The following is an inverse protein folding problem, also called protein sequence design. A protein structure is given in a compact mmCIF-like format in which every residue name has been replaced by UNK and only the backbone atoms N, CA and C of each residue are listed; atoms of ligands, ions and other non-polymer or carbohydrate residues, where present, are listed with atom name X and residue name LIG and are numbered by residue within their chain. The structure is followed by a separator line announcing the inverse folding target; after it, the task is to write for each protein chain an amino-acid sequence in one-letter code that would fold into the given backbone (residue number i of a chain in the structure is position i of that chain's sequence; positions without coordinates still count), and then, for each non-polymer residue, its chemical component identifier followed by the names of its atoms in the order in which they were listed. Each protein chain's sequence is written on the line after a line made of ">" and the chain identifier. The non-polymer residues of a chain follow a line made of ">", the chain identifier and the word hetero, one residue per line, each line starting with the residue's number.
data_IF_064210266082
#
_entry.id   IF_064210266082
#
_cell.length_a   1.000
_cell.length_b   1.000
_cell.length_c   1.000
_cell.angle_alpha   90.00
_cell.angle_beta   90.00
_cell.angle_gamma   90.00
#
_symmetry.space_group_name_H-M   'P 1'
#
loop_
_entity.id
_entity.type
_entity.pdbx_description
1 polymer ?
#
# COMPACT_ATOMS: atom_id res chain seq x y z
N UNK A 1 50.53 -29.75 25.90
CA UNK A 1 49.92 -31.02 26.87
C UNK A 1 49.46 -32.26 26.99
N UNK A 2 48.63 -32.36 25.91
CA UNK A 2 47.47 -33.27 25.76
C UNK A 2 48.37 -34.70 24.86
N UNK A 3 49.12 -34.10 24.67
CA UNK A 3 49.97 -35.19 23.30
C UNK A 3 51.03 -36.19 24.28
N UNK A 4 51.74 -35.38 25.55
CA UNK A 4 52.10 -36.43 26.62
C UNK A 4 51.62 -36.92 27.02
N UNK A 5 50.13 -36.98 27.43
CA UNK A 5 49.41 -37.60 28.62
C UNK A 5 48.47 -38.89 27.70
N UNK A 6 48.05 -38.69 26.15
CA UNK A 6 47.95 -39.51 25.37
C UNK A 6 49.36 -41.08 25.48
N UNK A 7 50.64 -40.34 25.35
CA UNK A 7 51.87 -41.08 25.04
C UNK A 7 51.90 -42.12 26.48
N UNK A 8 51.36 -41.51 27.54
CA UNK A 8 52.00 -42.12 28.89
C UNK A 8 50.72 -43.02 29.05
N UNK A 9 49.64 -43.13 29.04
CA UNK A 9 48.61 -44.05 28.51
C UNK A 9 48.78 -45.27 27.85
N UNK A 10 49.59 -44.96 26.91
CA UNK A 10 49.62 -45.90 25.96
C UNK A 10 50.84 -47.13 25.89
N UNK A 11 51.64 -46.06 27.05
CA UNK A 11 52.96 -46.73 27.41
C UNK A 11 52.85 -47.81 28.60
N UNK A 12 51.68 -47.52 29.40
CA UNK A 12 50.83 -48.30 30.58
C UNK A 12 50.56 -49.59 30.03
N UNK A 13 49.57 -49.62 28.87
CA UNK A 13 49.08 -50.26 28.42
C UNK A 13 49.97 -51.70 27.64
N UNK A 14 51.19 -51.53 27.30
CA UNK A 14 52.24 -52.25 26.17
C UNK A 14 53.23 -52.83 27.81
N UNK A 15 53.26 -52.29 29.01
CA UNK A 15 54.54 -52.93 29.59
C UNK A 15 54.00 -54.53 31.01
N UNK A 16 52.94 -54.75 30.26
CA UNK A 16 52.01 -55.70 30.75
C UNK A 16 51.77 -57.18 30.57
N UNK A 17 52.96 -57.58 30.24
CA UNK A 17 53.41 -58.76 29.40
C UNK A 17 53.86 -59.83 30.86
N UNK A 18 53.40 -60.28 31.44
CA UNK A 18 54.71 -61.32 32.21
C UNK A 18 53.87 -61.14 33.46
N UNK A 19 52.76 -61.95 34.09
CA UNK A 19 52.01 -62.21 35.34
C UNK A 19 50.71 -61.52 35.64
N UNK A 20 49.89 -62.51 35.51
CA UNK A 20 48.18 -62.76 35.80
C UNK A 20 47.87 -62.23 36.88
N UNK A 21 48.09 -60.99 36.88
CA UNK A 21 47.03 -59.93 37.54
C UNK A 21 47.02 -58.51 37.37
N UNK A 22 46.14 -58.15 36.80
CA UNK A 22 46.21 -56.46 36.90
C UNK A 22 45.46 -55.79 38.00
N UNK A 23 46.62 -54.91 38.45
CA UNK A 23 46.46 -53.90 39.64
C UNK A 23 44.77 -53.35 39.07
N UNK A 24 44.03 -53.95 40.31
CA UNK A 24 42.65 -53.45 40.08
C UNK A 24 42.53 -51.66 39.93
N UNK A 25 43.33 -51.31 40.73
CA UNK A 25 43.31 -50.15 40.89
C UNK A 25 43.75 -49.35 39.70
N UNK A 26 44.56 -50.04 38.28
CA UNK A 26 44.46 -49.23 37.23
C UNK A 26 43.49 -49.47 36.22
N UNK A 27 42.60 -50.90 36.16
CA UNK A 27 41.22 -50.59 35.91
C UNK A 27 40.52 -49.78 36.16
N UNK A 28 40.08 -49.35 37.67
CA UNK A 28 39.21 -48.72 38.34
C UNK A 28 39.40 -47.25 38.04
N UNK A 29 40.56 -46.80 37.52
CA UNK A 29 40.65 -45.44 37.46
C UNK A 29 40.75 -45.52 35.34
N UNK A 30 41.32 -46.30 34.61
CA UNK A 30 40.87 -46.37 32.98
C UNK A 30 39.29 -46.23 32.70
N UNK A 31 38.75 -47.03 33.75
CA UNK A 31 36.84 -47.16 33.94
C UNK A 31 36.73 -46.06 34.40
N UNK A 32 36.92 -45.24 34.97
CA UNK A 32 36.64 -43.71 35.54
C UNK A 32 37.20 -42.83 34.74
N UNK A 33 38.37 -42.91 34.07
CA UNK A 33 38.67 -42.07 33.12
C UNK A 33 37.57 -42.19 31.69
N UNK A 34 37.26 -43.00 31.63
CA UNK A 34 36.25 -43.68 30.58
C UNK A 34 34.96 -43.29 30.54
N UNK A 35 34.43 -43.08 31.60
CA UNK A 35 32.90 -42.77 32.37
C UNK A 35 32.93 -40.91 32.47
N UNK A 36 33.93 -40.24 32.88
CA UNK A 36 34.30 -38.87 32.78
C UNK A 36 33.86 -38.20 31.15
N UNK A 37 35.09 -39.58 30.63
CA UNK A 37 35.17 -38.74 29.05
C UNK A 37 33.24 -38.94 28.58
N UNK A 38 32.65 -40.17 28.96
CA UNK A 38 31.29 -40.53 28.28
C UNK A 38 30.65 -39.24 28.51
N UNK A 39 30.82 -38.92 30.22
CA UNK A 39 29.67 -37.87 30.49
C UNK A 39 29.59 -36.55 29.74
N UNK A 40 31.46 -35.90 29.65
CA UNK A 40 31.47 -34.36 29.36
C UNK A 40 31.24 -34.87 27.99
N UNK A 41 31.60 -35.70 26.87
CA UNK A 41 30.65 -35.84 25.77
C UNK A 41 29.35 -35.91 25.78
N UNK A 42 28.69 -36.46 26.26
CA UNK A 42 27.29 -36.41 26.60
C UNK A 42 26.85 -34.64 26.96
N UNK A 43 27.33 -34.67 27.70
CA UNK A 43 26.61 -32.60 28.15
C UNK A 43 27.06 -31.77 26.80
N UNK A 44 28.75 -32.19 26.22
CA UNK A 44 29.05 -31.21 24.90
C UNK A 44 27.98 -31.58 24.12
N UNK A 45 27.39 -32.80 23.45
CA UNK A 45 26.41 -32.95 22.55
C UNK A 45 24.44 -32.91 23.00
N UNK A 46 24.53 -32.47 24.39
CA UNK A 46 23.11 -32.09 24.30
C UNK A 46 23.49 -30.70 24.19
N UNK A 47 24.74 -29.62 24.86
CA UNK A 47 25.04 -28.31 24.58
C UNK A 47 24.96 -27.86 22.85
N UNK A 48 24.91 -28.66 22.45
CA UNK A 48 25.33 -28.32 20.72
C UNK A 48 23.82 -28.87 20.21
N UNK A 49 23.39 -29.70 20.66
CA UNK A 49 21.81 -29.75 20.58
C UNK A 49 20.87 -29.15 20.68
N UNK A 50 20.62 -28.29 21.98
CA UNK A 50 20.50 -27.02 22.38
C UNK A 50 20.78 -26.32 21.89
N UNK A 51 21.93 -25.82 21.24
CA UNK A 51 22.42 -24.59 20.15
C UNK A 51 22.06 -24.33 19.18
N UNK A 52 21.87 -25.65 18.43
CA UNK A 52 20.76 -26.04 17.32
C UNK A 52 19.50 -25.54 17.19
N UNK A 53 18.76 -26.25 18.12
CA UNK A 53 17.24 -26.06 18.45
C UNK A 53 17.39 -24.25 18.74
N UNK A 54 18.00 -23.84 19.76
CA UNK A 54 18.11 -22.22 19.90
C UNK A 54 17.86 -21.29 18.66
N UNK A 55 18.98 -21.91 17.83
CA UNK A 55 19.70 -21.05 16.53
C UNK A 55 19.14 -21.20 15.48
N UNK A 56 18.17 -22.56 15.66
CA UNK A 56 17.46 -22.80 14.36
C UNK A 56 15.81 -21.95 15.10
N UNK A 57 15.18 -21.55 16.06
CA UNK A 57 13.91 -20.80 15.80
C UNK A 57 14.30 -19.32 15.21
N UNK A 58 13.13 -19.07 14.06
CA UNK A 58 12.58 -18.22 13.07
C UNK A 58 11.50 -17.74 13.49
N UNK A 59 11.34 -16.17 13.53
CA UNK A 59 10.07 -16.02 13.47
C UNK A 59 10.04 -14.23 12.79
N UNK A 60 8.70 -15.25 11.59
CA UNK A 60 8.34 -14.35 10.49
C UNK A 60 7.98 -12.72 11.14
N UNK A 61 7.86 -11.52 10.65
CA UNK A 61 7.48 -10.55 11.27
C UNK A 61 6.08 -10.70 9.74
N UNK A 62 4.90 -9.65 10.15
CA UNK A 62 3.76 -9.72 9.50
C UNK A 62 4.48 -8.76 7.94
N UNK A 63 5.25 -8.31 7.97
CA UNK A 63 5.50 -7.97 6.90
C UNK A 63 6.49 -8.26 5.89
N UNK A 64 7.25 -9.18 6.25
CA UNK A 64 8.02 -10.27 5.65
C UNK A 64 7.74 -11.51 5.92
N UNK A 65 7.92 -12.04 4.10
CA UNK A 65 7.71 -13.28 4.20
C UNK A 65 9.31 -13.93 4.58
N UNK A 66 9.19 -15.20 5.00
CA UNK A 66 10.47 -15.56 5.44
C UNK A 66 10.40 -17.35 4.53
N UNK A 67 11.15 -17.28 3.57
CA UNK A 67 11.08 -18.55 2.62
C UNK A 67 12.37 -19.31 3.01
N UNK A 68 12.35 -20.22 3.29
CA UNK A 68 12.87 -21.72 3.46
C UNK A 68 13.24 -22.30 2.72
N UNK A 69 14.43 -22.19 1.65
CA UNK A 69 14.78 -23.20 0.93
C UNK A 69 15.88 -24.67 1.39
N UNK A 70 15.77 -25.53 0.88
CA UNK A 70 17.26 -26.16 1.53
C UNK A 70 16.48 -28.41 1.24
N UNK A 71 16.36 -29.19 2.29
CA UNK A 71 15.65 -30.14 2.11
C UNK A 71 14.70 -30.74 1.61
N UNK A 72 13.64 -29.70 1.28
CA UNK A 72 12.31 -30.05 0.80
C UNK A 72 12.37 -29.53 -0.81
N UNK A 73 11.74 -30.25 -1.41
CA UNK A 73 11.65 -29.79 -3.08
C UNK A 73 10.93 -28.72 -3.69
N UNK A 74 9.80 -28.14 -2.22
CA UNK A 74 8.88 -27.08 -2.24
C UNK A 74 9.36 -26.32 -0.79
N UNK A 75 9.77 -24.99 -1.39
CA UNK A 75 10.18 -23.92 -0.44
C UNK A 75 8.94 -23.57 0.55
N UNK A 76 9.02 -23.37 1.91
CA UNK A 76 8.38 -23.64 3.22
C UNK A 76 8.46 -21.77 3.14
N UNK A 77 6.79 -21.10 3.10
CA UNK A 77 6.81 -19.79 3.25
C UNK A 77 6.51 -19.46 4.60
N UNK A 78 6.71 -18.46 5.76
CA UNK A 78 6.59 -18.34 6.74
C UNK A 78 6.08 -16.61 7.01
N UNK A 79 5.24 -16.47 6.90
CA UNK A 79 4.05 -15.13 6.95
C UNK A 79 3.83 -15.07 8.50
N UNK A 80 4.08 -14.27 9.50
CA UNK A 80 3.55 -13.80 10.97
C UNK A 80 3.52 -14.90 11.92
N UNK A 81 4.40 -15.73 11.54
CA UNK A 81 4.31 -16.92 12.36
C UNK A 81 5.72 -17.40 12.40
N UNK A 82 5.99 -18.31 13.45
CA UNK A 82 7.20 -18.71 13.69
C UNK A 82 7.63 -19.91 12.97
N UNK A 83 8.79 -20.44 12.93
CA UNK A 83 9.31 -21.37 11.85
C UNK A 83 10.45 -22.12 12.63
N UNK A 84 10.66 -23.64 12.38
CA UNK A 84 11.94 -24.11 12.66
C UNK A 84 13.09 -24.28 11.49
N UNK A 85 14.43 -23.62 11.38
CA UNK A 85 14.69 -23.41 10.52
C UNK A 85 16.37 -24.56 10.81
N UNK A 86 16.82 -25.62 10.16
CA UNK A 86 17.84 -26.03 10.42
C UNK A 86 19.12 -25.56 10.19
N UNK A 87 19.97 -25.20 10.74
CA UNK A 87 21.17 -24.36 10.41
C UNK A 87 21.87 -25.28 9.84
N UNK A 88 23.05 -25.00 9.09
CA UNK A 88 23.61 -25.41 7.50
C UNK A 88 23.02 -25.77 6.74
N UNK A 89 21.68 -26.26 6.64
CA UNK A 89 20.51 -27.82 5.61
C UNK A 89 19.82 -26.57 4.89
N UNK A 90 19.71 -25.53 6.01
CA UNK A 90 17.97 -24.49 4.80
C UNK A 90 18.70 -23.25 5.07
N UNK A 91 18.60 -22.75 4.10
CA UNK A 91 18.69 -21.40 3.70
C UNK A 91 17.62 -20.48 3.87
N UNK A 92 17.62 -19.34 4.29
CA UNK A 92 16.63 -18.05 4.68
C UNK A 92 16.64 -17.26 3.87
N UNK A 93 15.26 -16.66 2.71
CA UNK A 93 15.56 -15.68 2.13
C UNK A 93 14.58 -14.54 2.48
N UNK A 94 14.62 -13.67 3.08
CA UNK A 94 13.16 -12.53 2.91
C UNK A 94 12.37 -12.13 1.85
N UNK A 95 11.30 -11.73 2.04
CA UNK A 95 10.87 -11.18 0.93
C UNK A 95 9.94 -9.82 1.74
N UNK A 96 9.97 -8.96 1.17
CA UNK A 96 9.26 -7.65 1.52
C UNK A 96 8.06 -7.84 1.09
N UNK A 97 6.34 -7.79 1.68
CA UNK A 97 5.01 -7.96 2.08
C UNK A 97 4.66 -6.45 2.45
N UNK A 98 5.36 -5.56 2.60
CA UNK A 98 4.55 -4.40 3.08
C UNK A 98 3.76 -3.60 1.83
N UNK A 99 3.67 -2.23 1.81
CA UNK A 99 2.87 -1.73 1.17
C UNK A 99 4.36 -0.84 0.56
N UNK A 100 3.75 -0.72 -0.60
CA UNK A 100 5.55 -0.07 -1.36
C UNK A 100 4.77 1.57 -2.15
N UNK A 101 4.87 2.34 -2.01
CA UNK A 101 4.65 3.73 -2.67
C UNK A 101 5.77 3.47 -4.06
N UNK A 102 5.46 3.69 -5.39
CA UNK A 102 6.12 4.03 -6.44
C UNK A 102 5.40 5.28 -7.18
N UNK A 103 6.21 6.00 -7.04
CA UNK A 103 6.52 7.36 -8.24
C UNK A 103 6.66 7.42 -9.17
N UNK A 104 5.55 7.52 -10.27
CA UNK A 104 5.64 6.93 -11.43
C UNK A 104 5.40 8.97 -12.41
N UNK A 105 6.76 9.10 -13.03
CA UNK A 105 6.50 10.29 -13.80
C UNK A 105 7.38 9.91 -15.10
N UNK A 106 6.74 10.38 -15.82
CA UNK A 106 7.24 10.99 -17.44
C UNK A 106 7.79 11.69 -17.43
N UNK A 107 9.26 11.03 -17.92
CA UNK A 107 10.36 11.74 -17.99
C UNK A 107 10.48 12.56 -19.21
N UNK A 108 9.90 11.83 -20.42
CA UNK A 108 9.83 12.45 -22.20
C UNK A 108 8.32 12.59 -21.92
N UNK A 109 7.84 13.78 -22.11
CA UNK A 109 6.65 14.27 -22.67
C UNK A 109 6.10 13.33 -23.77
N UNK A 110 4.87 12.74 -23.33
CA UNK A 110 3.90 11.46 -23.77
C UNK A 110 2.75 12.35 -24.74
N UNK A 111 2.79 12.03 -26.19
CA UNK A 111 1.48 12.54 -27.24
C UNK A 111 -0.10 11.85 -27.13
N UNK A 112 -1.00 12.49 -26.50
CA UNK A 112 -2.34 12.31 -25.87
C UNK A 112 -2.55 11.92 -27.39
N UNK A 113 -3.94 11.49 -27.59
CA UNK A 113 -4.84 11.12 -28.38
C UNK A 113 -4.72 12.54 -29.42
N UNK A 114 -5.34 13.37 -28.90
CA UNK A 114 -5.00 14.92 -29.23
C UNK A 114 -3.77 15.52 -30.15
N UNK A 115 -2.49 15.08 -30.20
CA UNK A 115 -1.36 15.13 -30.38
C UNK A 115 -0.61 16.06 -29.72
N UNK A 116 -1.09 16.63 -28.08
CA UNK A 116 -0.65 17.31 -27.24
C UNK A 116 0.26 16.71 -26.60
N UNK A 117 1.42 16.79 -26.47
CA UNK A 117 2.23 16.28 -25.36
C UNK A 117 2.27 16.81 -23.82
N UNK A 118 2.06 15.69 -23.27
CA UNK A 118 1.79 15.91 -21.84
C UNK A 118 2.98 15.24 -20.97
N UNK A 119 3.05 15.83 -19.91
CA UNK A 119 4.39 15.56 -18.64
C UNK A 119 2.89 15.01 -17.43
N UNK A 120 3.08 13.59 -17.16
CA UNK A 120 2.06 12.86 -16.06
C UNK A 120 2.86 12.46 -14.82
N UNK A 121 2.44 13.23 -13.16
CA UNK A 121 3.05 12.80 -12.36
C UNK A 121 2.08 11.99 -11.66
N UNK A 122 2.56 10.72 -11.19
CA UNK A 122 1.55 9.47 -10.27
C UNK A 122 2.07 9.21 -9.17
N UNK A 123 1.37 8.62 -8.25
CA UNK A 123 1.66 7.72 -7.08
C UNK A 123 1.06 6.53 -7.38
N UNK A 124 1.51 5.20 -7.24
CA UNK A 124 0.72 3.94 -7.40
C UNK A 124 1.45 3.32 -5.86
N UNK A 125 0.07 2.99 -5.31
CA UNK A 125 0.48 1.71 -4.18
C UNK A 125 0.56 0.57 -4.48
N UNK A 126 1.61 -0.14 -4.12
CA UNK A 126 1.51 -1.61 -5.15
C UNK A 126 1.67 -2.53 -3.21
N UNK A 127 1.59 -3.63 -3.49
CA UNK A 127 2.28 -4.66 -2.60
C UNK A 127 2.43 -6.41 -3.48
N UNK A 128 2.69 -7.17 -2.37
CA UNK A 128 2.97 -8.49 -2.64
C UNK A 128 1.26 -9.27 -2.51
N UNK A 129 1.32 -10.04 -3.72
CA UNK A 129 -0.37 -10.26 -3.78
C UNK A 129 -0.33 -11.61 -2.32
N UNK A 130 -1.12 -11.66 -1.38
CA UNK A 130 -1.28 -12.22 -0.14
C UNK A 130 -1.25 -13.78 -0.51
N UNK A 131 -1.78 -14.49 -1.62
CA UNK A 131 -1.66 -15.42 -1.96
C UNK A 131 -0.71 -16.28 -2.30
N UNK A 132 -0.24 -18.04 -2.07
CA UNK A 132 0.98 -18.33 -2.16
C UNK A 132 1.63 -18.66 -3.36
N UNK A 133 0.59 -18.47 -4.55
CA UNK A 133 0.90 -17.96 -6.25
C UNK A 133 1.65 -17.02 -6.31
N UNK A 134 0.80 -15.76 -5.44
CA UNK A 134 1.38 -14.89 -6.23
C UNK A 134 3.23 -14.33 -4.82
N UNK A 135 2.93 -15.20 -3.96
CA UNK A 135 4.46 -14.89 -3.29
C UNK A 135 5.50 -15.75 -3.49
N UNK A 136 5.15 -16.82 -4.60
CA UNK A 136 6.25 -17.58 -5.11
C UNK A 136 6.32 -16.71 -6.67
N UNK A 137 5.33 -15.91 -7.24
CA UNK A 137 6.00 -15.07 -8.38
C UNK A 137 7.01 -14.18 -7.77
N UNK A 138 6.45 -13.44 -6.64
CA UNK A 138 7.48 -11.93 -5.99
C UNK A 138 8.23 -12.86 -5.81
N UNK A 139 8.80 -13.94 -4.86
CA UNK A 139 9.88 -14.68 -4.71
C UNK A 139 11.28 -14.93 -5.57
N UNK A 140 10.49 -14.99 -7.21
CA UNK A 140 11.62 -15.48 -8.45
C UNK A 140 12.44 -14.30 -8.35
N UNK A 141 11.46 -13.13 -8.45
CA UNK A 141 11.88 -11.80 -8.74
C UNK A 141 12.51 -10.81 -7.55
N UNK A 142 12.48 -10.83 -6.58
CA UNK A 142 12.06 -9.69 -5.22
C UNK A 142 12.64 -10.43 -4.04
N UNK A 143 13.66 -11.42 -4.20
CA UNK A 143 13.90 -12.12 -2.71
C UNK A 143 15.15 -11.42 -2.55
N UNK A 144 15.09 -11.14 -1.10
CA UNK A 144 15.80 -10.36 -0.45
C UNK A 144 16.13 -8.66 -0.64
N UNK A 145 15.09 -7.97 -1.82
CA UNK A 145 14.78 -6.42 -2.40
C UNK A 145 14.51 -6.25 -0.85
N UNK A 146 14.68 -4.81 -0.78
CA UNK A 146 14.43 -3.69 -0.05
C UNK A 146 13.03 -3.07 -0.71
N UNK A 147 11.99 -2.59 -0.21
CA UNK A 147 10.80 -1.90 -0.80
C UNK A 147 11.10 -0.89 -1.61
N UNK A 148 12.59 -0.16 -1.57
CA UNK A 148 12.68 0.86 -2.50
C UNK A 148 13.46 0.27 -3.62
N UNK A 149 13.82 -0.70 -4.12
CA UNK A 149 14.69 -1.60 -5.16
C UNK A 149 13.34 -1.83 -5.59
N UNK A 150 11.91 -2.66 -4.87
CA UNK A 150 11.18 -3.26 -5.87
C UNK A 150 10.50 -2.01 -6.53
N UNK A 151 10.19 -0.77 -5.93
CA UNK A 151 9.62 0.76 -6.21
C UNK A 151 10.27 0.82 -7.23
N UNK A 152 11.98 0.87 -7.32
CA UNK A 152 12.56 1.65 -8.76
C UNK A 152 12.24 0.51 -9.77
N UNK A 153 12.09 -1.01 -9.60
CA UNK A 153 12.15 -2.07 -10.40
C UNK A 153 10.91 -2.20 -11.49
N UNK A 154 9.62 -1.66 -10.66
CA UNK A 154 8.33 -1.59 -11.17
C UNK A 154 7.72 -0.59 -11.67
N UNK A 155 8.87 0.76 -11.35
CA UNK A 155 9.03 2.67 -11.85
C UNK A 155 8.61 2.18 -13.48
N UNK A 156 9.87 1.58 -14.12
CA UNK A 156 9.39 1.50 -15.69
C UNK A 156 8.80 1.13 -16.18
N UNK A 157 8.16 -0.31 -15.81
CA UNK A 157 6.35 -1.42 -16.03
C UNK A 157 5.33 -0.02 -15.97
N UNK A 158 5.34 0.18 -14.38
CA UNK A 158 3.82 1.27 -14.79
C UNK A 158 4.05 2.57 -15.15
N UNK A 159 5.53 3.02 -15.87
CA UNK A 159 5.58 4.25 -16.43
C UNK A 159 5.20 3.77 -17.75
N UNK A 160 5.56 2.48 -18.22
CA UNK A 160 5.08 2.83 -19.56
C UNK A 160 3.63 1.75 -20.19
N UNK A 161 2.80 1.36 -18.85
CA UNK A 161 1.73 1.18 -19.01
C UNK A 161 0.76 2.55 -19.18
N UNK A 162 0.92 3.93 -18.46
CA UNK A 162 0.76 4.74 -17.98
C UNK A 162 1.15 5.48 -19.38
N UNK A 163 2.09 5.55 -20.11
CA UNK A 163 2.57 6.18 -21.34
C UNK A 163 1.41 5.72 -22.25
N UNK A 164 1.04 4.02 -22.67
CA UNK A 164 -0.10 3.60 -23.69
C UNK A 164 -1.45 4.29 -23.40
N UNK A 165 -2.11 4.03 -21.99
CA UNK A 165 -3.01 4.37 -21.74
C UNK A 165 -2.96 6.35 -21.58
N UNK A 166 -2.25 6.86 -21.67
CA UNK A 166 -2.13 8.11 -22.25
C UNK A 166 -2.72 8.77 -23.51
N UNK A 167 -1.62 7.54 -24.76
CA UNK A 167 -1.70 7.54 -25.72
C UNK A 167 -2.79 7.59 -26.30
N UNK A 168 -3.89 7.14 -25.78
CA UNK A 168 -5.62 6.54 -26.16
C UNK A 168 -6.38 7.45 -25.77
N UNK A 169 -6.41 8.53 -24.76
CA UNK A 169 -7.15 9.48 -23.97
C UNK A 169 -6.82 11.15 -24.94
N UNK A 170 -7.92 11.72 -24.37
CA UNK A 170 -7.45 13.28 -24.77
C UNK A 170 -6.94 13.88 -23.35
N UNK A 171 -6.40 15.36 -23.87
CA UNK A 171 -5.84 16.24 -22.94
C UNK A 171 -7.37 16.22 -21.74
N UNK A 172 -7.99 16.70 -22.65
CA UNK A 172 -9.42 17.21 -21.34
C UNK A 172 -9.95 15.86 -20.74
N UNK A 173 -10.33 14.53 -21.31
CA UNK A 173 -10.29 13.34 -20.59
C UNK A 173 -9.50 13.17 -19.08
N UNK A 174 -8.19 13.44 -19.77
CA UNK A 174 -7.09 13.27 -18.69
C UNK A 174 -7.83 14.39 -17.37
N UNK A 175 -7.65 15.42 -17.53
CA UNK A 175 -7.91 16.53 -16.77
C UNK A 175 -9.13 16.17 -16.29
N UNK A 176 -10.53 16.24 -16.72
CA UNK A 176 -11.67 16.18 -16.10
C UNK A 176 -12.25 14.74 -15.15
N UNK A 177 -11.47 14.31 -15.65
CA UNK A 177 -12.23 12.22 -15.21
C UNK A 177 -10.74 11.72 -14.69
N UNK A 178 -10.02 12.27 -13.34
CA UNK A 178 -8.84 12.01 -13.57
C UNK A 178 -9.14 10.23 -12.49
N UNK A 179 -10.13 10.09 -12.24
CA UNK A 179 -10.81 8.94 -11.28
C UNK A 179 -10.86 7.56 -12.57
N UNK A 180 -11.49 8.15 -13.61
CA UNK A 180 -11.60 7.16 -14.92
C UNK A 180 -10.06 6.72 -15.23
N UNK A 181 -9.27 7.59 -15.43
CA UNK A 181 -7.90 7.87 -15.87
C UNK A 181 -7.33 6.18 -15.47
N UNK A 182 -7.21 7.00 -13.69
CA UNK A 182 -6.44 5.91 -12.71
C UNK A 182 -6.82 4.49 -12.67
N UNK A 183 -8.36 4.47 -12.98
CA UNK A 183 -8.83 3.08 -13.16
C UNK A 183 -8.60 2.01 -14.27
N UNK A 184 -8.08 3.15 -15.25
CA UNK A 184 -7.83 2.67 -16.35
C UNK A 184 -6.44 2.25 -16.84
N UNK A 185 -5.46 2.86 -15.90
CA UNK A 185 -3.82 2.87 -15.81
C UNK A 185 -4.14 1.20 -14.73
N UNK A 186 -5.17 1.66 -13.76
CA UNK A 186 -4.80 0.45 -12.74
C UNK A 186 -4.99 -1.02 -13.20
N UNK A 187 -6.24 -1.16 -13.80
CA UNK A 187 -6.73 -2.25 -15.19
C UNK A 187 -5.50 -2.72 -16.15
N UNK A 188 -5.01 -1.89 -16.76
CA UNK A 188 -3.96 -2.06 -17.55
C UNK A 188 -2.24 -2.87 -16.84
N UNK A 189 -1.79 -1.73 -15.98
CA UNK A 189 -1.00 -2.24 -15.61
C UNK A 189 -1.14 -3.77 -14.36
N UNK A 190 -2.21 -3.69 -14.04
CA UNK A 190 -2.44 -4.97 -12.81
C UNK A 190 -2.50 -6.43 -13.79
N UNK A 191 -2.66 -6.54 -14.92
CA UNK A 191 -2.07 -8.09 -16.02
C UNK A 191 -0.61 -8.34 -15.94
N UNK A 192 0.16 -6.98 -15.83
CA UNK A 192 1.85 -7.25 -16.07
C UNK A 192 2.27 -7.27 -14.63
N UNK A 193 1.79 -6.60 -13.50
CA UNK A 193 2.35 -6.65 -11.98
C UNK A 193 1.44 -8.12 -11.39
N UNK A 194 0.53 -9.20 -12.16
CA UNK A 194 -0.27 -10.00 -11.37
C UNK A 194 0.93 -11.14 -11.62
N UNK A 195 1.86 -10.73 -13.00
CA UNK A 195 2.46 -12.25 -13.40
C UNK A 195 4.02 -11.94 -12.47
N UNK A 196 4.22 -10.48 -12.47
CA UNK A 196 5.13 -10.10 -10.91
C UNK A 196 4.98 -10.56 -9.03
N UNK A 197 3.69 -11.20 -9.26
CA UNK A 197 2.77 -11.35 -8.23
C UNK A 197 2.86 -10.31 -7.25
N UNK A 198 2.26 -8.88 -7.77
CA UNK A 198 2.34 -7.71 -7.15
C UNK A 198 0.76 -7.48 -7.53
N UNK A 199 0.19 -6.82 -6.41
CA UNK A 199 -0.98 -6.13 -6.60
C UNK A 199 -1.27 -4.65 -6.80
N UNK A 200 -1.86 -4.11 -6.87
CA UNK A 200 -2.23 -2.67 -7.37
C UNK A 200 -3.35 -2.16 -6.69
N UNK A 201 -3.06 -1.47 -5.18
CA UNK A 201 -4.08 -1.26 -4.27
C UNK A 201 -4.78 -0.18 -4.86
N UNK A 202 -3.75 1.09 -4.69
CA UNK A 202 -4.59 2.54 -6.19
C UNK A 202 -3.50 2.98 -6.70
N UNK A 203 -3.67 3.72 -7.55
CA UNK A 203 -2.99 4.67 -8.54
C UNK A 203 -3.65 6.40 -8.18
N UNK A 204 -3.19 7.10 -8.17
CA UNK A 204 -3.12 8.54 -7.78
C UNK A 204 -2.63 9.47 -9.02
N UNK A 205 -3.25 10.27 -9.71
CA UNK A 205 -2.58 11.24 -10.30
C UNK A 205 -2.10 12.25 -9.47
N UNK A 206 -1.32 12.60 -9.69
CA UNK A 206 -0.92 13.76 -8.63
C UNK A 206 -0.82 15.41 -9.88
N UNK A 207 -0.13 14.71 -10.75
CA UNK A 207 -0.05 16.23 -11.70
C UNK A 207 0.00 15.83 -13.23
N UNK A 208 -0.63 16.86 -13.51
CA UNK A 208 -0.68 16.92 -15.18
C UNK A 208 -0.26 18.55 -15.88
N UNK A 209 1.14 18.34 -16.84
CA UNK A 209 1.17 19.54 -17.27
C UNK A 209 1.91 19.22 -18.68
N UNK A 210 1.81 20.17 -19.55
CA UNK A 210 1.65 20.12 -21.17
C UNK A 210 2.91 21.37 -21.12
N UNK A 211 3.77 21.24 -22.36
CA UNK A 211 4.96 22.20 -22.47
C UNK A 211 4.43 23.68 -23.09
N UNK A 212 3.56 23.43 -23.88
CA UNK A 212 2.56 24.52 -24.54
C UNK A 212 1.54 25.51 -23.36
N UNK A 213 1.44 25.13 -22.60
CA UNK A 213 0.59 25.81 -21.66
C UNK A 213 -0.93 26.00 -21.92
N UNK A 214 -1.46 24.80 -22.69
CA UNK A 214 -3.01 24.38 -23.32
C UNK A 214 -3.48 24.30 -21.85
N UNK A 215 -3.54 23.51 -21.00
CA UNK A 215 -3.98 23.39 -19.77
C UNK A 215 -4.66 24.62 -19.31
N UNK A 216 -3.38 25.56 -19.01
CA UNK A 216 -3.96 26.51 -18.45
C UNK A 216 -5.07 28.01 -19.49
N UNK A 217 -4.84 27.26 -20.97
CA UNK A 217 -5.70 28.33 -21.50
C UNK A 217 -7.54 27.79 -21.15
N UNK A 218 -7.28 26.51 -21.54
CA UNK A 218 -8.57 25.48 -21.29
C UNK A 218 -9.23 25.99 -19.97
N UNK A 219 -8.17 26.07 -18.62
CA UNK A 219 -9.04 26.66 -17.36
C UNK A 219 -9.18 28.15 -17.59
N UNK A 220 -8.55 28.69 -18.52
CA UNK A 220 -8.95 30.40 -18.63
C UNK A 220 -10.34 30.05 -19.24
N UNK A 221 -10.64 29.88 -20.58
CA UNK A 221 -12.03 29.38 -21.19
C UNK A 221 -12.92 28.96 -20.07
N UNK A 222 -13.16 27.48 -19.40
CA UNK A 222 -13.96 27.01 -18.39
C UNK A 222 -14.03 28.02 -17.36
N UNK A 223 -13.04 28.84 -17.08
CA UNK A 223 -13.24 30.22 -15.67
C UNK A 223 -14.00 31.21 -16.40
N UNK A 224 -13.94 31.47 -17.91
CA UNK A 224 -14.92 32.18 -18.61
C UNK A 224 -15.85 32.06 -18.89
N UNK A 225 -16.71 30.78 -18.97
CA UNK A 225 -17.91 29.92 -19.13
C UNK A 225 -18.60 30.35 -17.74
N UNK A 226 -17.90 29.72 -16.83
CA UNK A 226 -18.68 29.38 -15.47
C UNK A 226 -18.88 31.35 -14.65
N UNK A 227 -18.09 32.03 -15.09
CA UNK A 227 -18.22 33.14 -14.83
C UNK A 227 -18.77 33.90 -15.56
N UNK A 228 -19.28 33.07 -17.04
CA UNK A 228 -20.88 34.08 -17.62
C UNK A 228 -21.86 33.35 -17.39
N UNK A 229 -21.91 32.21 -16.66
CA UNK A 229 -22.96 31.06 -16.58
C UNK A 229 -23.88 31.85 -15.08
N UNK A 230 -22.82 31.83 -14.27
CA UNK A 230 -23.27 32.93 -12.44
C UNK A 230 -23.43 34.21 -13.26
N UNK A 231 -23.21 34.92 -14.30
CA UNK A 231 -23.78 36.47 -13.80
C UNK A 231 -24.97 36.48 -14.84
N UNK A 232 -25.34 34.97 -15.96
CA UNK A 232 -26.56 35.18 -16.34
C UNK A 232 -27.72 34.41 -15.28
N UNK A 233 -27.28 33.67 -14.49
CA UNK A 233 -28.27 32.97 -12.91
C UNK A 233 -28.28 33.79 -12.06
N UNK A 234 -27.37 35.12 -12.08
CA UNK A 234 -27.66 36.14 -10.75
C UNK A 234 -28.58 37.00 -11.05
N UNK A 235 -28.39 37.40 -12.57
CA UNK A 235 -29.20 38.24 -13.12
C UNK A 235 -30.66 37.58 -13.44
N UNK A 236 -30.70 36.10 -13.38
CA UNK A 236 -32.26 35.83 -13.53
C UNK A 236 -32.76 35.80 -12.15
N UNK A 237 -31.96 35.46 -11.20
CA UNK A 237 -32.45 35.29 -9.74
C UNK A 237 -32.94 36.67 -9.55
N UNK A 238 -32.22 37.87 -9.67
CA UNK A 238 -32.57 39.19 -9.57
C UNK A 238 -33.60 39.57 -10.17
N UNK A 239 -34.09 39.67 -11.21
CA UNK A 239 -35.45 39.47 -12.00
C UNK A 239 -36.36 38.69 -11.50
N UNK A 240 -36.31 37.35 -11.20
CA UNK A 240 -37.48 37.00 -10.36
C UNK A 240 -37.87 37.74 -8.82
N UNK A 241 -36.77 38.07 -8.37
CA UNK A 241 -37.21 38.43 -7.01
C UNK A 241 -37.86 40.23 -7.07
N UNK A 242 -37.10 40.02 -7.85
CA UNK A 242 -37.88 41.67 -8.51
C UNK A 242 -39.33 41.54 -8.94
N UNK A 243 -40.02 40.96 -10.13
CA UNK A 243 -41.01 40.10 -10.10
C UNK A 243 -41.85 40.04 -8.92
N UNK A 244 -41.12 38.57 -8.43
CA UNK A 244 -41.93 38.86 -6.54
C UNK A 244 -42.61 39.84 -5.85
N UNK A 245 -41.25 40.66 -5.83
CA UNK A 245 -41.50 41.91 -4.94
C UNK A 245 -42.33 43.05 -5.65
N UNK A 246 -42.58 42.94 -6.48
CA UNK A 246 -43.59 43.87 -7.52
C UNK A 246 -44.71 43.27 -7.02
N UNK A 247 -45.14 42.07 -7.15
CA UNK A 247 -46.61 41.67 -6.96
C UNK A 247 -47.11 41.35 -5.60
N UNK A 248 -46.24 40.91 -4.99
CA UNK A 248 -46.00 41.29 -3.64
C UNK A 248 -46.60 42.58 -3.19
N UNK A 249 -46.33 43.83 -3.63
CA UNK A 249 -46.63 45.16 -3.62
C UNK A 249 -47.88 45.51 -3.93
N UNK A 250 -48.52 44.72 -5.32
CA UNK A 250 -49.33 45.24 -5.67
C UNK A 250 -50.76 44.50 -5.13
N UNK A 251 -50.46 42.87 -4.84
CA UNK A 251 -51.67 42.37 -3.48
C UNK A 251 -51.45 43.33 -2.51
N UNK A 252 -50.24 43.89 -1.93
CA UNK A 252 -50.40 44.69 -0.43
C UNK A 252 -51.59 46.08 -0.79
N UNK A 253 -51.19 46.93 -1.90
CA UNK A 253 -51.79 48.15 -1.85
C UNK A 253 -53.61 47.59 -2.37
N UNK A 254 -54.12 46.82 -3.39
CA UNK A 254 -55.17 46.21 -3.60
C UNK A 254 -55.70 45.99 -2.41
N UNK A 255 -55.00 45.14 -1.57
CA UNK A 255 -56.09 44.64 0.08
C UNK A 255 -56.06 46.23 1.08
N UNK A 256 -55.21 47.05 0.49
CA UNK A 256 -55.07 48.61 1.19
C UNK A 256 -55.96 48.90 0.90
N UNK A 257 -56.18 49.66 -0.64
CA UNK A 257 -57.22 49.68 -1.24
C UNK A 257 -58.83 49.49 -1.14
N UNK A 258 -59.06 48.02 -0.75
CA UNK A 258 -60.16 47.58 -0.51
C UNK A 258 -60.84 48.10 1.11
N UNK A 259 -59.51 47.75 2.23
CA UNK A 259 -60.07 47.94 2.88
C UNK A 259 -60.27 49.59 3.47
N UNK A 260 -59.80 50.46 2.80
CA UNK A 260 -59.88 51.69 2.70
C UNK A 260 -61.24 52.37 2.33
N UNK A 261 -61.62 51.45 1.08
CA UNK A 261 -63.02 51.26 0.60
C UNK A 261 -64.47 50.87 1.65
N UNK A 262 -64.07 49.66 2.66
CA UNK A 262 -64.95 49.45 3.12
C UNK A 262 -65.21 50.18 4.72
N UNK A 263 -63.74 50.85 4.66
CA UNK A 263 -63.94 52.17 6.17
C UNK A 263 -64.62 53.14 5.31
N UNK A 264 -64.62 53.75 4.12
CA UNK A 264 -65.34 54.76 3.61
C UNK A 264 -66.72 54.48 4.09
N UNK A 265 -67.02 53.33 3.87
CA UNK A 265 -68.83 52.87 3.05
C UNK A 265 -69.13 52.82 4.75
N UNK A 266 -68.44 52.22 5.26
CA UNK A 266 -68.73 52.45 7.27
C UNK A 266 -69.58 53.52 7.87
N UNK A 267 -68.36 54.59 7.55
CA UNK A 267 -68.35 55.91 7.83
C UNK A 267 -69.63 56.86 6.98
N UNK A 268 -69.47 56.65 5.50
CA UNK A 268 -70.81 56.96 5.06
C UNK A 268 -72.72 56.42 5.70
N UNK A 269 -72.42 54.91 5.99
CA UNK A 269 -73.54 54.60 6.71
C UNK A 269 -73.78 54.97 7.87
N UNK A 270 -72.67 55.67 9.08
CA UNK A 270 -72.67 56.07 10.32
C UNK A 270 -73.10 57.54 9.76
N UNK A 271 -72.90 58.27 8.87
CA UNK A 271 -73.08 59.49 8.68
C UNK A 271 -74.63 59.92 8.45
N UNK A 272 -75.19 58.77 7.82
CA UNK A 272 -76.92 58.70 7.18
C UNK A 272 -77.10 58.33 8.13
N UNK A 273 -77.22 57.47 9.14
CA UNK A 273 -78.05 57.22 10.60
C UNK A 273 -78.13 57.98 11.27
N UNK A 274 -76.44 58.87 11.63
CA UNK A 274 -77.18 59.81 12.46
C UNK A 274 -77.18 61.05 12.01
N UNK A 275 -78.01 61.68 10.74
CA UNK A 275 -78.48 62.24 9.91
C UNK A 275 -80.01 62.32 10.16
N UNK A 276 -80.62 60.38 10.46
CA UNK A 276 -82.02 59.99 10.33
C UNK A 276 -82.49 60.24 12.10
N UNK A 277 -81.52 60.28 12.83
CA UNK A 277 -81.97 60.32 13.86
C UNK A 277 -81.68 61.86 14.56
N UNK A 278 -81.64 62.73 13.75
CA UNK A 278 -81.81 64.49 14.57
C UNK A 278 -83.24 64.83 13.69
#
# INVERSE_FOLDING_TARGET
>A
EDDVLSRRILLCCFQGGESGALPVRCVAKCMGILFIGGIVGAVVLVVVLLAILVGGYVKASPSTALIISGIKKRPRILIGRGGARIPFFERMDKLFLGQISVDIKTETPVPTNDYINVNVDAVAKVMVGRDEESVQLAARNFLNFTGEQIAKDLQDSLEGNMREIIGTLTLEAINTDRDSFSDQVVNKAAQDMKKLGIEILSCNIQNVTDDNGLIVDLGADNTARIKKRAAISRAEAERDVAVAKAQAQKEANDAQVEADLEIAQRQTDLAIRQAELK
#
